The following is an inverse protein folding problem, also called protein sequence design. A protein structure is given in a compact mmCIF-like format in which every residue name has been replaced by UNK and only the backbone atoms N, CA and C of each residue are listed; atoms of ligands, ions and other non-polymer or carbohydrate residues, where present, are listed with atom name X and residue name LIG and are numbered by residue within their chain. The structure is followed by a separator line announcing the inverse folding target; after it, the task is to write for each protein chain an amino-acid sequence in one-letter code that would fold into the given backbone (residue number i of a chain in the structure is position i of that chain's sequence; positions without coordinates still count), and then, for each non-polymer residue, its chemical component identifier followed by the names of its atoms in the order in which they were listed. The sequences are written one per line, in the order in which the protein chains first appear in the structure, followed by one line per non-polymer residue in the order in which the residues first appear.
data_IF_576262606910
#
_entry.id   IF_576262606910
#
_cell.length_a   1.000
_cell.length_b   1.000
_cell.length_c   1.000
_cell.angle_alpha   90.00
_cell.angle_beta   90.00
_cell.angle_gamma   90.00
#
_symmetry.space_group_name_H-M   'P 1'
#
loop_
_entity.id
_entity.type
_entity.pdbx_description
1 polymer ?
#
# COMPACT_ATOMS: atom_id res chain seq x y z
N UNK A 1 -42.77 5.71 18.31
CA UNK A 1 -41.89 5.47 16.86
C UNK A 1 -40.64 6.71 17.31
N UNK A 2 -39.63 6.28 17.72
CA UNK A 2 -38.28 6.33 16.93
C UNK A 2 -36.59 5.83 16.95
N UNK A 3 -36.72 5.73 15.74
CA UNK A 3 -36.57 4.57 15.07
C UNK A 3 -34.74 4.65 16.07
N UNK A 4 -34.04 3.22 16.73
CA UNK A 4 -32.79 2.63 17.11
C UNK A 4 -31.87 3.07 15.65
N UNK A 5 -31.45 3.53 14.77
CA UNK A 5 -30.40 3.66 14.05
C UNK A 5 -29.38 2.74 14.50
N UNK A 6 -29.15 1.35 14.61
CA UNK A 6 -27.94 0.74 14.91
C UNK A 6 -26.79 1.38 14.71
N UNK A 7 -25.68 1.93 15.44
CA UNK A 7 -24.44 2.52 15.27
C UNK A 7 -23.48 0.96 15.53
N UNK A 8 -23.51 0.27 14.65
CA UNK A 8 -22.49 -0.63 14.06
C UNK A 8 -21.99 -0.54 12.90
N UNK A 9 -23.02 -0.54 12.17
CA UNK A 9 -22.06 -1.06 11.01
C UNK A 9 -20.92 0.14 9.99
N UNK A 10 -21.11 1.46 10.18
CA UNK A 10 -20.57 2.40 9.71
C UNK A 10 -18.92 2.20 10.25
N UNK A 11 -18.57 1.48 11.47
CA UNK A 11 -17.15 1.87 11.94
C UNK A 11 -16.73 0.29 11.06
N UNK A 12 -17.12 -0.55 10.56
CA UNK A 12 -16.90 -2.04 9.93
C UNK A 12 -16.16 -1.87 8.90
N UNK A 13 -17.54 -0.83 8.19
CA UNK A 13 -16.92 -0.62 6.43
C UNK A 13 -15.75 0.47 6.31
N UNK A 14 -16.21 1.26 7.47
CA UNK A 14 -14.49 2.32 7.45
C UNK A 14 -13.61 1.13 7.90
N UNK A 15 -13.42 0.47 8.35
CA UNK A 15 -12.24 -0.37 8.57
C UNK A 15 -11.43 -1.66 7.76
N UNK A 16 -13.00 -1.50 6.92
CA UNK A 16 -12.42 -2.68 5.48
C UNK A 16 -12.04 -1.81 4.73
N UNK A 17 -12.83 -1.11 4.44
CA UNK A 17 -12.30 0.29 3.49
C UNK A 17 -10.70 0.84 3.27
N UNK A 18 -10.33 0.72 4.74
CA UNK A 18 -8.71 2.09 5.40
C UNK A 18 -8.17 0.09 4.86
N UNK A 19 -8.04 -1.30 5.47
CA UNK A 19 -7.39 -2.24 4.88
C UNK A 19 -7.00 -2.61 3.93
N UNK A 20 -8.24 -2.55 2.64
CA UNK A 20 -8.51 -2.29 1.26
C UNK A 20 -7.39 -1.06 0.59
N UNK A 21 -7.20 0.18 1.12
CA UNK A 21 -6.44 1.11 1.10
C UNK A 21 -5.03 0.93 1.28
N UNK A 22 -5.09 0.36 2.26
CA UNK A 22 -3.22 0.19 3.27
C UNK A 22 -2.85 -1.17 2.06
N UNK A 23 -3.60 -2.01 1.96
CA UNK A 23 -3.49 -3.34 0.68
C UNK A 23 -2.66 -2.69 -0.74
N UNK A 24 -3.83 -1.98 -1.02
CA UNK A 24 -3.48 -1.36 -2.65
C UNK A 24 -2.04 -0.84 -2.69
N UNK A 25 -2.05 0.38 -1.16
CA UNK A 25 -0.28 0.66 -1.19
C UNK A 25 0.32 -0.20 -1.18
N UNK A 26 0.47 -1.05 -0.50
CA UNK A 26 1.25 -2.01 -0.36
C UNK A 26 1.76 -2.62 -1.68
N UNK A 27 0.41 -2.85 -2.27
CA UNK A 27 0.88 -3.66 -3.43
C UNK A 27 1.45 -2.68 -4.97
N UNK A 28 1.16 -1.46 -4.56
CA UNK A 28 1.66 -0.95 -5.64
C UNK A 28 3.04 -0.55 -4.79
N UNK A 29 3.66 -0.22 -3.84
CA UNK A 29 4.92 -0.06 -3.15
C UNK A 29 5.83 -1.34 -3.42
N UNK A 30 4.85 -2.51 -3.60
CA UNK A 30 5.67 -3.79 -3.25
C UNK A 30 6.30 -4.20 -5.31
N UNK A 31 5.14 -3.62 -6.27
CA UNK A 31 5.30 -3.96 -7.06
C UNK A 31 5.78 -3.01 -8.23
N UNK A 32 5.57 -1.97 -8.45
CA UNK A 32 5.91 -0.84 -8.71
C UNK A 32 7.38 -0.68 -8.84
N UNK A 33 8.63 -0.95 -8.04
CA UNK A 33 9.68 -0.97 -8.24
C UNK A 33 10.42 -1.85 -9.57
N UNK A 34 9.65 -2.66 -9.33
CA UNK A 34 9.70 -3.83 -10.76
C UNK A 34 9.27 -3.39 -11.66
N UNK A 35 8.05 -2.71 -12.20
CA UNK A 35 7.52 -2.79 -13.36
C UNK A 35 8.60 -1.61 -14.39
N UNK A 36 8.11 -1.96 -15.37
CA UNK A 36 8.95 -0.76 -16.33
C UNK A 36 8.58 0.55 -16.42
N UNK A 37 7.64 1.17 -15.43
CA UNK A 37 6.78 2.33 -15.16
C UNK A 37 8.29 3.09 -14.05
N UNK A 38 8.59 1.95 -13.37
CA UNK A 38 9.63 2.81 -12.33
C UNK A 38 10.81 2.99 -12.82
N UNK A 39 11.30 2.16 -14.05
CA UNK A 39 12.55 2.48 -14.86
C UNK A 39 11.94 4.02 -15.61
N UNK A 40 11.24 3.97 -16.29
CA UNK A 40 10.95 5.13 -16.86
C UNK A 40 10.31 6.06 -16.91
N UNK A 41 10.23 6.55 -15.16
CA UNK A 41 9.62 7.36 -15.01
C UNK A 41 9.88 8.81 -15.27
N UNK A 42 9.16 10.11 -15.64
CA UNK A 42 9.70 11.04 -15.55
C UNK A 42 10.45 11.73 -14.54
N UNK A 43 10.30 11.49 -13.77
CA UNK A 43 11.60 11.75 -12.21
C UNK A 43 12.87 11.26 -12.77
N UNK A 44 13.30 10.03 -13.33
CA UNK A 44 14.61 9.44 -13.84
C UNK A 44 15.23 10.89 -14.94
N UNK A 45 14.41 11.23 -15.58
CA UNK A 45 14.68 12.07 -16.93
C UNK A 45 15.00 13.65 -16.04
N UNK A 46 14.26 13.97 -15.43
CA UNK A 46 14.40 15.04 -14.49
C UNK A 46 15.53 15.08 -13.75
N UNK A 47 15.99 14.40 -12.99
CA UNK A 47 17.29 14.38 -12.21
C UNK A 47 17.90 12.83 -12.53
N UNK A 48 18.95 13.26 -13.37
CA UNK A 48 19.91 12.17 -13.60
C UNK A 48 20.51 11.62 -12.48
N UNK A 49 21.41 12.54 -11.73
CA UNK A 49 22.04 12.14 -10.60
C UNK A 49 21.33 11.43 -9.17
N UNK A 50 19.73 11.40 -9.16
CA UNK A 50 19.02 11.07 -7.78
C UNK A 50 18.45 9.75 -8.99
N UNK A 51 18.41 9.68 -10.02
CA UNK A 51 17.91 8.19 -11.04
C UNK A 51 18.83 6.90 -10.43
N UNK A 52 20.97 7.49 -10.54
CA UNK A 52 21.65 6.78 -9.77
C UNK A 52 20.95 5.59 -8.65
N UNK A 53 20.59 6.23 -7.63
CA UNK A 53 20.20 6.13 -6.17
C UNK A 53 18.66 5.03 -6.80
N UNK A 54 17.78 5.78 -7.25
CA UNK A 54 16.47 5.16 -7.08
C UNK A 54 16.56 4.30 -8.32
N UNK A 55 17.62 3.91 -8.83
CA UNK A 55 17.39 2.60 -9.66
C UNK A 55 18.02 1.60 -9.41
N UNK A 56 18.64 1.82 -8.36
CA UNK A 56 19.31 0.91 -7.01
C UNK A 56 18.24 -0.31 -6.97
N UNK A 57 19.17 -1.34 -6.82
CA UNK A 57 18.58 -2.67 -6.54
C UNK A 57 18.33 -2.49 -4.74
N UNK A 58 19.25 -1.91 -3.68
CA UNK A 58 18.51 -1.53 -2.83
C UNK A 58 17.49 -0.84 -2.00
N UNK A 59 17.45 0.30 -2.78
CA UNK A 59 16.04 1.54 -3.07
C UNK A 59 14.83 0.60 -3.37
N UNK A 60 15.31 -0.27 -4.20
CA UNK A 60 13.58 -0.93 -5.13
C UNK A 60 13.46 -2.58 -3.33
N UNK A 61 14.53 -3.12 -3.20
CA UNK A 61 14.22 -3.58 -2.09
C UNK A 61 13.97 -2.93 -0.66
N UNK A 62 14.45 -2.20 -0.67
CA UNK A 62 14.20 -1.02 0.65
C UNK A 62 11.90 -0.83 0.37
N UNK A 63 12.05 -0.27 -1.08
CA UNK A 63 10.52 -0.15 -1.09
C UNK A 63 9.69 -0.91 -1.35
N UNK A 64 10.05 -1.93 -1.50
CA UNK A 64 9.55 -3.42 -1.94
C UNK A 64 9.21 -4.14 -0.02
N UNK A 65 10.13 -4.03 1.03
CA UNK A 65 10.05 -4.15 2.31
C UNK A 65 9.16 -3.50 2.77
N UNK A 66 9.36 -2.40 2.55
CA UNK A 66 8.17 -1.58 2.90
C UNK A 66 6.78 -1.62 2.92
N UNK A 67 6.20 -2.35 1.27
CA UNK A 67 4.78 -2.74 1.14
C UNK A 67 5.06 -3.98 1.20
N UNK A 68 5.92 -5.14 1.76
CA UNK A 68 5.31 -6.38 2.17
C UNK A 68 4.74 -5.99 3.60
N UNK A 69 5.46 -5.12 4.51
CA UNK A 69 5.42 -4.78 5.72
C UNK A 69 3.55 -4.22 5.93
N UNK A 70 3.33 -3.31 5.11
CA UNK A 70 1.88 -2.73 4.99
C UNK A 70 0.98 -4.04 4.71
N UNK A 71 1.31 -5.00 3.72
CA UNK A 71 0.44 -5.90 3.04
C UNK A 71 0.32 -7.32 4.38
N UNK A 72 1.34 -6.94 4.89
CA UNK A 72 1.39 -8.33 6.70
C UNK A 72 0.25 -7.65 7.17
N UNK A 73 0.73 -6.68 7.94
CA UNK A 73 -0.29 -5.76 8.73
C UNK A 73 -2.07 -5.61 8.07
N UNK A 74 -1.96 -5.45 7.13
CA UNK A 74 -3.44 -5.55 6.42
C UNK A 74 -3.65 -7.33 6.37
N UNK A 75 -2.92 -7.58 5.95
CA UNK A 75 -3.19 -9.46 6.36
C UNK A 75 -3.94 -10.03 7.76
N UNK A 76 -2.66 -9.63 8.36
CA UNK A 76 -3.00 -9.64 9.84
C UNK A 76 -4.38 -9.26 10.74
N UNK A 77 -4.63 -8.15 9.77
CA UNK A 77 -5.76 -7.44 10.51
C UNK A 77 -7.40 -8.05 10.17
N UNK A 78 -6.71 -8.01 8.63
CA UNK A 78 -8.37 -8.88 7.93
C UNK A 78 -8.26 -10.73 8.47
N UNK A 79 -7.51 -11.06 8.91
CA UNK A 79 -7.57 -12.70 9.30
C UNK A 79 -8.15 -12.48 10.76
N UNK A 80 -8.12 -11.28 11.62
CA UNK A 80 -8.31 -11.22 13.43
C UNK A 80 -10.18 -10.90 12.86
N UNK A 81 -9.49 -10.08 11.55
CA UNK A 81 -11.86 -9.83 11.46
C UNK A 81 -12.82 -11.00 11.17
N UNK A 82 -12.22 -11.98 10.16
CA UNK A 82 -12.49 -13.07 9.15
C UNK A 82 -12.65 -14.05 10.93
N UNK A 83 -11.99 -13.52 11.67
CA UNK A 83 -12.49 -14.96 12.71
C UNK A 83 -13.26 -14.65 13.84
#
# INVERSE_FOLDING_TARGET
MSQQAAPGSGRRVVRVVFLLFCLEIGLILLLLPWTLLWDNNFFVSLFPQWSRFWLNSYVRGGVSGLGLVNLWIAISEAFRLAR
#
